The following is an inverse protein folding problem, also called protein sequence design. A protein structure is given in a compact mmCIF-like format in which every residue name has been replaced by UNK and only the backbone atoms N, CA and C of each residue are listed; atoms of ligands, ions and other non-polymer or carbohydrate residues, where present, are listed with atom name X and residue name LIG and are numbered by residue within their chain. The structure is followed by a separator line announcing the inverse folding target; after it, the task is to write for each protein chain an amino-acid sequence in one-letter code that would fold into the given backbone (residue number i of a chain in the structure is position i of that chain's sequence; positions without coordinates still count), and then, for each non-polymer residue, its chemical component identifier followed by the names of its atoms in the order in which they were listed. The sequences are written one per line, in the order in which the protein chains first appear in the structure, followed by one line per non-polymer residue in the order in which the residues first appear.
data_IF_196710194296
#
_entry.id   IF_196710194296
#
_cell.length_a   1.000
_cell.length_b   1.000
_cell.length_c   1.000
_cell.angle_alpha   90.00
_cell.angle_beta   90.00
_cell.angle_gamma   90.00
#
_symmetry.space_group_name_H-M   'P 1'
#
loop_
_entity.id
_entity.type
_entity.pdbx_description
1 polymer ?
#
# COMPACT_ATOMS: atom_id res chain seq x y z
N UNK A 1 -38.90 6.04 -2.67
CA UNK A 1 -37.27 7.15 -2.20
C UNK A 1 -36.67 6.34 -3.10
N UNK A 2 -35.81 6.79 -3.92
CA UNK A 2 -34.41 6.27 -5.11
C UNK A 2 -33.39 6.57 -4.10
N UNK A 3 -32.78 5.43 -3.72
CA UNK A 3 -30.96 5.31 -2.80
C UNK A 3 -30.58 5.18 -4.54
N UNK A 4 -30.29 6.68 -4.40
CA UNK A 4 -29.17 7.15 -6.07
C UNK A 4 -28.04 6.65 -4.90
N UNK A 5 -27.48 5.50 -5.28
CA UNK A 5 -26.06 5.39 -4.84
C UNK A 5 -25.40 6.23 -5.01
N UNK A 6 -24.46 6.76 -3.78
CA UNK A 6 -23.39 7.74 -4.17
C UNK A 6 -22.49 7.04 -4.71
N UNK A 7 -21.94 7.58 -5.85
CA UNK A 7 -21.21 7.06 -6.81
C UNK A 7 -19.70 7.38 -6.60
N UNK A 8 -18.98 6.25 -6.22
CA UNK A 8 -17.58 6.49 -5.87
C UNK A 8 -16.89 6.90 -6.60
N UNK A 9 -16.42 7.99 -6.26
CA UNK A 9 -15.26 8.65 -7.58
C UNK A 9 -14.06 8.07 -7.40
N UNK A 10 -13.71 6.69 -6.91
CA UNK A 10 -12.19 5.93 -7.08
C UNK A 10 -11.70 6.11 -8.92
N UNK A 11 -10.36 6.09 -8.84
CA UNK A 11 -10.40 5.85 -9.79
C UNK A 11 -9.25 4.78 -9.54
N UNK A 12 -9.80 3.74 -9.97
CA UNK A 12 -9.04 2.02 -9.77
C UNK A 12 -7.19 1.85 -10.14
N UNK A 13 -7.44 2.53 -11.76
CA UNK A 13 -5.80 2.79 -12.20
C UNK A 13 -4.75 3.69 -10.85
N UNK A 14 -5.69 4.82 -10.52
CA UNK A 14 -4.54 5.83 -9.79
C UNK A 14 -4.49 5.25 -8.15
N UNK A 15 -5.48 4.20 -8.14
CA UNK A 15 -5.30 3.26 -6.62
C UNK A 15 -3.89 2.23 -6.91
N UNK A 16 -4.20 1.93 -7.56
CA UNK A 16 -3.10 0.77 -8.08
C UNK A 16 -1.66 1.44 -7.82
N UNK A 17 -1.84 2.33 -8.56
CA UNK A 17 -0.68 3.48 -9.39
C UNK A 17 0.11 4.03 -7.69
N UNK A 18 -0.66 4.22 -6.57
CA UNK A 18 -0.50 4.68 -5.56
C UNK A 18 0.03 3.41 -4.78
N UNK A 19 -0.48 2.25 -4.71
CA UNK A 19 0.27 1.29 -4.21
C UNK A 19 1.93 0.78 -4.68
N UNK A 20 2.04 1.01 -6.17
CA UNK A 20 3.46 0.59 -6.35
C UNK A 20 4.37 1.62 -6.13
N UNK A 21 3.99 3.12 -5.92
CA UNK A 21 4.77 4.12 -5.58
C UNK A 21 4.75 4.02 -3.91
N UNK A 22 4.04 3.37 -3.07
CA UNK A 22 4.43 2.90 -1.67
C UNK A 22 5.14 1.87 -1.52
N UNK A 23 5.22 0.74 -2.41
CA UNK A 23 6.13 0.06 -2.82
C UNK A 23 7.47 0.44 -2.64
N UNK A 24 7.55 1.14 -3.95
CA UNK A 24 8.57 2.05 -4.10
C UNK A 24 9.48 2.53 -3.05
N UNK A 25 8.80 3.48 -2.07
CA UNK A 25 8.78 4.07 -1.28
C UNK A 25 9.29 3.24 -0.10
N UNK A 26 8.86 2.09 0.14
CA UNK A 26 9.12 1.02 1.16
C UNK A 26 10.22 0.53 1.06
N UNK A 27 10.86 0.18 -0.24
CA UNK A 27 12.30 -0.41 -0.56
C UNK A 27 13.63 0.71 -0.37
N UNK A 28 12.96 2.17 -0.76
CA UNK A 28 13.81 3.45 -0.44
C UNK A 28 14.42 3.50 1.11
N UNK A 29 13.23 3.45 1.66
CA UNK A 29 12.98 3.46 3.26
C UNK A 29 14.01 2.25 3.97
N UNK A 30 13.78 1.39 3.34
CA UNK A 30 14.65 -0.16 4.19
C UNK A 30 15.92 0.46 3.51
N UNK A 31 16.59 0.55 2.46
CA UNK A 31 18.18 1.00 1.72
C UNK A 31 18.31 1.92 2.58
N UNK A 32 17.72 2.89 2.54
CA UNK A 32 18.29 4.57 3.63
C UNK A 32 18.61 3.69 5.04
N UNK A 33 17.48 2.95 5.96
CA UNK A 33 18.09 3.12 6.85
C UNK A 33 18.91 2.07 7.28
N UNK A 34 18.96 0.53 6.09
CA UNK A 34 19.92 -0.44 6.61
C UNK A 34 21.32 0.29 6.19
N UNK A 35 21.44 0.93 5.10
CA UNK A 35 22.97 2.26 4.98
C UNK A 35 23.30 2.96 6.64
N UNK A 36 22.57 3.23 7.11
CA UNK A 36 22.09 3.89 8.15
C UNK A 36 22.83 2.87 9.49
N UNK A 37 22.50 1.70 9.42
CA UNK A 37 22.52 0.88 10.42
C UNK A 37 24.09 0.14 10.28
N UNK A 38 24.56 0.27 8.96
CA UNK A 38 25.47 -0.31 8.75
C UNK A 38 26.98 0.86 8.94
N UNK A 39 26.58 2.26 8.73
CA UNK A 39 27.53 3.28 9.11
C UNK A 39 27.84 3.53 11.01
N UNK A 40 26.25 2.81 11.54
CA UNK A 40 26.52 3.21 13.07
C UNK A 40 27.66 1.82 13.30
N UNK A 41 27.32 0.65 13.19
CA UNK A 41 28.07 -0.44 13.24
C UNK A 41 29.51 -0.47 12.44
N UNK A 42 29.98 0.27 11.71
CA UNK A 42 31.19 0.40 10.89
C UNK A 42 31.60 1.78 12.33
N UNK A 43 31.07 2.54 12.48
CA UNK A 43 31.20 3.46 13.77
C UNK A 43 31.52 3.14 15.47
N UNK A 44 31.14 2.13 15.68
CA UNK A 44 30.88 1.62 16.98
C UNK A 44 32.44 1.31 17.84
N UNK A 45 33.05 0.71 16.82
CA UNK A 45 34.73 0.93 17.03
C UNK A 45 35.49 1.51 17.91
N UNK A 46 35.37 3.16 17.81
CA UNK A 46 35.37 4.64 18.27
C UNK A 46 34.65 4.41 20.00
N UNK A 47 33.55 3.96 20.37
CA UNK A 47 33.19 3.83 21.56
C UNK A 47 33.67 2.50 22.68
N UNK A 48 33.85 2.69 24.00
CA UNK A 48 33.73 2.01 24.92
C UNK A 48 32.90 2.01 26.07
N UNK A 49 32.86 0.82 26.60
CA UNK A 49 32.20 0.62 27.77
C UNK A 49 30.65 0.83 27.77
N UNK A 50 29.56 1.62 28.56
CA UNK A 50 28.44 1.92 28.90
C UNK A 50 27.88 2.30 27.21
N UNK A 51 28.70 3.69 26.82
CA UNK A 51 28.30 4.32 25.53
C UNK A 51 27.81 3.30 24.62
N UNK A 52 29.16 2.22 24.29
CA UNK A 52 28.77 1.30 23.42
C UNK A 52 27.96 0.33 23.49
N UNK A 53 27.83 0.00 24.82
CA UNK A 53 26.40 -1.15 25.02
C UNK A 53 25.24 -0.26 24.66
N UNK A 54 25.07 0.78 25.07
CA UNK A 54 23.83 1.91 24.77
C UNK A 54 23.29 2.08 23.36
N UNK A 55 24.98 2.10 22.52
CA UNK A 55 24.92 2.64 20.96
C UNK A 55 24.28 1.48 20.43
N UNK A 56 24.65 -0.25 21.35
CA UNK A 56 24.53 -1.39 20.37
C UNK A 56 22.48 -1.64 20.47
N UNK A 57 22.16 -1.45 21.86
CA UNK A 57 20.50 -1.36 21.82
C UNK A 57 20.30 -0.47 21.62
N UNK A 58 20.39 0.83 21.11
CA UNK A 58 19.35 1.80 20.52
C UNK A 58 19.49 1.41 18.95
N UNK A 59 21.22 0.94 18.40
CA UNK A 59 20.89 0.31 17.26
C UNK A 59 19.86 -1.09 16.70
N UNK A 60 19.59 -2.13 17.54
CA UNK A 60 19.18 -2.72 17.63
C UNK A 60 17.45 -2.52 17.41
N UNK A 61 17.00 -1.58 18.29
CA UNK A 61 15.63 -1.08 18.28
C UNK A 61 15.32 -0.27 16.94
N UNK A 62 16.52 0.51 16.61
CA UNK A 62 16.25 1.36 14.96
C UNK A 62 16.34 0.12 14.12
N UNK A 63 16.85 -0.75 13.97
CA UNK A 63 16.73 -2.35 13.14
C UNK A 63 15.28 -2.82 13.38
N UNK A 64 14.68 -3.02 14.48
CA UNK A 64 13.48 -3.39 14.54
C UNK A 64 12.24 -2.55 14.26
N UNK A 65 12.22 -1.45 14.25
CA UNK A 65 11.38 0.01 13.95
C UNK A 65 11.57 -0.05 12.55
N UNK A 66 12.66 -0.21 12.26
CA UNK A 66 12.90 -0.21 10.30
C UNK A 66 12.07 -1.37 10.06
N UNK A 67 12.39 -2.24 10.19
CA UNK A 67 11.56 -3.49 9.99
C UNK A 67 10.42 -3.68 10.07
N UNK A 68 9.18 -3.30 11.31
CA UNK A 68 8.28 -2.72 11.11
C UNK A 68 7.73 -1.87 10.57
N UNK A 69 8.19 -0.42 10.01
CA UNK A 69 7.49 0.12 9.27
C UNK A 69 7.90 -0.57 7.87
N UNK A 70 8.87 -0.81 7.52
CA UNK A 70 8.79 -1.45 5.99
C UNK A 70 7.60 -2.02 5.78
N UNK A 71 7.65 -2.83 6.83
CA UNK A 71 6.14 -4.35 6.72
C UNK A 71 5.14 -3.59 6.57
N UNK A 72 4.27 -2.91 7.22
CA UNK A 72 3.86 -1.73 7.25
C UNK A 72 3.47 -0.77 6.12
N UNK A 73 4.19 -0.22 5.21
CA UNK A 73 4.21 -0.18 4.37
C UNK A 73 3.82 -0.79 2.82
N UNK A 74 4.58 -1.88 3.06
CA UNK A 74 4.40 -3.34 2.11
C UNK A 74 3.09 -3.38 2.08
N UNK A 75 2.63 -3.49 3.41
CA UNK A 75 0.86 -3.81 3.50
C UNK A 75 0.27 -2.77 3.08
N UNK A 76 0.35 -1.82 3.14
CA UNK A 76 -0.37 -0.42 3.00
C UNK A 76 -0.58 -0.28 1.64
N UNK A 77 0.30 -1.01 0.47
CA UNK A 77 0.82 -1.35 -1.13
C UNK A 77 -0.19 -2.23 -1.35
N UNK A 78 0.31 -3.46 -0.81
CA UNK A 78 -0.76 -4.22 -1.29
C UNK A 78 -2.25 -4.36 -0.84
N UNK A 79 -2.72 -3.27 -0.09
CA UNK A 79 -4.00 -3.05 0.28
C UNK A 79 -4.64 -2.16 -0.54
N UNK A 80 -3.68 -1.43 -1.42
CA UNK A 80 -4.05 -0.66 -2.23
C UNK A 80 -3.89 -1.22 -3.63
N UNK A 81 -3.10 -2.00 -3.88
CA UNK A 81 -3.27 -2.41 -5.41
C UNK A 81 -4.72 -3.60 -5.40
N UNK A 82 -4.92 -3.84 -4.05
CA UNK A 82 -6.16 -5.14 -3.89
C UNK A 82 -7.11 -4.34 -4.04
N UNK A 83 -7.35 -3.68 -3.08
CA UNK A 83 -8.74 -2.43 -3.47
C UNK A 83 -8.70 -1.38 -4.48
N UNK A 84 -7.78 -1.21 -5.55
CA UNK A 84 -7.67 -0.89 -6.40
C UNK A 84 -8.55 -1.98 -8.11
N UNK A 85 -7.66 -3.32 -7.43
CA UNK A 85 -8.29 -4.32 -8.26
C UNK A 85 -10.33 -4.81 -8.09
N UNK A 86 -10.32 -4.75 -7.10
CA UNK A 86 -12.04 -4.98 -6.47
C UNK A 86 -12.52 -4.02 -6.88
N UNK A 87 -12.16 -2.37 -7.32
CA UNK A 87 -12.87 -1.27 -7.51
C UNK A 87 -13.61 -1.90 -9.34
N UNK A 88 -12.31 -2.50 -10.01
CA UNK A 88 -12.54 -2.87 -11.18
C UNK A 88 -12.86 -3.97 -11.36
N UNK A 89 -13.00 -5.06 -10.89
CA UNK A 89 -14.45 -5.84 -10.61
C UNK A 89 -15.61 -5.55 -10.64
N UNK A 90 -15.69 -5.03 -9.15
CA UNK A 90 -17.19 -4.31 -9.06
C UNK A 90 -17.91 -3.32 -10.35
N UNK A 91 -16.74 -2.59 -10.88
CA UNK A 91 -17.46 -1.49 -11.53
C UNK A 91 -17.91 -2.43 -13.31
N UNK A 92 -16.61 -3.42 -13.57
CA UNK A 92 -17.15 -4.17 -14.73
C UNK A 92 -18.16 -5.04 -14.70
N UNK A 93 -18.97 -5.94 -13.27
CA UNK A 93 -19.71 -6.43 -12.81
C UNK A 93 -20.74 -5.82 -13.25
N UNK A 94 -21.04 -4.17 -12.49
CA UNK A 94 -21.86 -3.63 -12.82
C UNK A 94 -22.89 -3.04 -14.12
N UNK A 95 -21.53 -2.87 -14.99
CA UNK A 95 -22.00 -2.39 -16.18
C UNK A 95 -22.68 -3.66 -16.96
N UNK A 96 -21.91 -4.87 -16.89
CA UNK A 96 -22.54 -5.86 -17.59
C UNK A 96 -24.17 -6.28 -17.25
N UNK A 97 -23.94 -6.17 -15.51
CA UNK A 97 -25.57 -6.16 -15.23
C UNK A 97 -26.54 -5.08 -15.52
N UNK A 98 -26.06 -3.81 -15.62
CA UNK A 98 -26.68 -2.76 -16.11
C UNK A 98 -26.86 -3.32 -17.92
N UNK A 99 -25.99 -3.54 -18.58
CA UNK A 99 -26.19 -3.61 -19.83
C UNK A 99 -27.12 -4.63 -20.60
N UNK A 100 -27.11 -5.99 -19.12
CA UNK A 100 -28.19 -7.27 -19.63
C UNK A 100 -29.51 -6.86 -18.57
N UNK A 101 -29.49 -6.09 -18.20
CA UNK A 101 -30.92 -5.17 -17.81
C UNK A 101 -31.37 -4.28 -18.97
N UNK A 102 -30.80 -3.23 -19.14
CA UNK A 102 -31.04 -2.58 -20.68
C UNK A 102 -31.34 -3.34 -21.72
N UNK A 103 -31.06 -4.60 -21.94
CA UNK A 103 -31.40 -5.36 -23.07
C UNK A 103 -32.79 -6.10 -22.75
N UNK A 104 -32.88 -6.28 -21.37
CA UNK A 104 -34.57 -7.20 -20.64
C UNK A 104 -35.23 -6.03 -21.07
N UNK A 105 -34.98 -5.01 -20.57
CA UNK A 105 -36.01 -3.20 -20.77
C UNK A 105 -36.26 -3.57 -22.48
N UNK A 106 -35.10 -3.55 -23.21
CA UNK A 106 -35.74 -3.13 -24.68
C UNK A 106 -36.36 -4.44 -25.27
N UNK A 107 -35.96 -5.44 -24.69
CA UNK A 107 -37.14 -6.48 -25.32
C UNK A 107 -37.76 -6.04 -24.91
N UNK A 108 -38.89 -6.21 -23.43
CA UNK A 108 -39.73 -6.00 -23.14
C UNK A 108 -40.77 -4.81 -23.88
N UNK A 109 -39.99 -3.79 -24.28
CA UNK A 109 -40.52 -2.71 -24.76
C UNK A 109 -40.66 -3.06 -26.49
N UNK A 110 -40.54 -3.92 -26.89
CA UNK A 110 -40.44 -4.46 -28.40
C UNK A 110 -39.46 -3.32 -29.33
N UNK A 111 -38.56 -3.04 -28.71
CA UNK A 111 -37.68 -1.96 -29.27
C UNK A 111 -35.66 -2.87 -29.40
#
# INVERSE_FOLDING_TARGET
MSVVGKNLRVDPVDVRFAGEQVDANAGDFLKGHTAAHERIAAAQAGFIGDSAAALAELTAHWQEESASHHRELCEHAEGLRFTGAEYETTDTEGATNLDAAASRVAKRMGI
#
